data_IF_395551921401
#
_entry.id   IF_395551921401
#
_cell.length_a   1.000
_cell.length_b   1.000
_cell.length_c   1.000
_cell.angle_alpha   90.00
_cell.angle_beta   90.00
_cell.angle_gamma   90.00
#
_symmetry.space_group_name_H-M   'P 1'
#
loop_
_entity.id
_entity.type
_entity.pdbx_description
1 polymer ?
#
# COMPACT_ATOMS: atom_id res chain seq x y z
N UNK A 1 -36.98 64.50 -5.04
CA UNK A 1 -35.36 64.58 -4.69
C UNK A 1 -35.07 63.27 -4.18
N UNK A 2 -34.02 63.04 -4.58
CA UNK A 2 -33.47 61.52 -4.97
C UNK A 2 -32.95 60.89 -3.21
N UNK A 3 -32.39 59.48 -3.46
CA UNK A 3 -31.61 58.12 -2.93
C UNK A 3 -33.06 57.35 -2.48
N UNK A 4 -32.25 55.79 -2.88
CA UNK A 4 -31.35 55.10 -3.42
C UNK A 4 -30.70 54.62 -2.27
N UNK A 5 -30.81 53.50 -2.13
CA UNK A 5 -30.12 52.02 -1.47
C UNK A 5 -30.75 50.97 -1.22
N UNK A 6 -31.30 49.80 -2.38
CA UNK A 6 -30.12 48.98 -2.85
C UNK A 6 -29.22 47.67 -1.62
N UNK A 7 -29.81 46.81 -1.20
CA UNK A 7 -28.69 45.95 -0.96
C UNK A 7 -30.08 44.27 -0.36
N UNK A 8 -30.35 43.69 -2.05
CA UNK A 8 -30.08 42.47 -2.36
C UNK A 8 -29.62 41.09 -1.51
N UNK A 9 -30.58 40.02 -1.63
CA UNK A 9 -29.46 38.87 -1.77
C UNK A 9 -29.89 38.20 -0.43
N UNK A 10 -30.25 36.73 -0.43
CA UNK A 10 -30.19 35.34 0.68
C UNK A 10 -31.31 34.30 0.22
N UNK A 11 -31.01 33.58 -0.63
CA UNK A 11 -32.29 32.54 -1.25
C UNK A 11 -31.66 31.38 -0.20
N UNK A 12 -32.78 30.74 0.10
CA UNK A 12 -32.87 28.87 0.10
C UNK A 12 -31.16 28.19 0.65
N UNK A 13 -31.95 28.13 2.07
CA UNK A 13 -30.83 27.40 2.80
C UNK A 13 -31.69 25.92 3.02
N UNK A 14 -32.18 25.12 2.23
CA UNK A 14 -32.55 23.81 2.63
C UNK A 14 -31.72 23.52 3.28
N UNK A 15 -31.78 22.81 4.78
CA UNK A 15 -31.72 22.04 5.53
C UNK A 15 -31.97 20.54 5.32
N UNK A 16 -30.87 20.05 4.90
CA UNK A 16 -30.96 18.37 4.52
C UNK A 16 -29.83 17.68 4.46
N UNK A 17 -28.33 18.06 5.87
CA UNK A 17 -27.58 17.64 6.19
C UNK A 17 -27.88 16.38 6.67
N UNK A 18 -27.87 15.79 5.43
CA UNK A 18 -27.08 13.84 6.31
C UNK A 18 -25.75 14.15 6.56
N UNK A 19 -25.42 14.36 8.06
CA UNK A 19 -23.97 14.13 8.40
C UNK A 19 -24.01 11.83 8.68
N UNK A 20 -23.87 11.49 7.92
CA UNK A 20 -23.84 9.99 8.23
C UNK A 20 -22.46 10.41 8.97
N UNK A 21 -22.38 10.40 10.38
CA UNK A 21 -21.33 9.93 10.64
C UNK A 21 -21.14 8.50 11.26
N UNK A 22 -20.72 7.60 9.94
CA UNK A 22 -20.45 6.06 10.02
C UNK A 22 -19.02 5.95 11.20
N UNK A 23 -19.41 5.90 12.33
CA UNK A 23 -18.32 5.63 13.55
C UNK A 23 -18.12 4.20 13.80
N UNK A 24 -18.29 3.04 12.27
CA UNK A 24 -18.34 2.05 12.44
C UNK A 24 -16.39 1.50 12.11
N UNK A 25 -16.07 0.61 12.89
CA UNK A 25 -15.21 -0.18 13.15
C UNK A 25 -14.65 -0.44 11.36
N UNK A 26 -14.60 0.40 10.29
CA UNK A 26 -14.86 0.30 9.50
C UNK A 26 -13.68 -0.67 8.10
N UNK A 27 -13.45 -1.55 8.51
CA UNK A 27 -12.35 -2.60 7.40
C UNK A 27 -11.61 -1.82 6.34
N UNK A 28 -10.79 -1.44 6.88
CA UNK A 28 -9.98 0.01 5.85
C UNK A 28 -9.32 -0.72 4.21
N UNK A 29 -10.29 -2.33 3.90
CA UNK A 29 -10.29 -2.51 2.49
C UNK A 29 -11.48 -2.87 2.37
N UNK A 30 -12.60 -2.36 2.62
CA UNK A 30 -13.92 -2.30 2.31
C UNK A 30 -14.15 -1.15 1.56
N UNK A 31 -14.58 -0.98 0.54
CA UNK A 31 -15.04 -0.36 -0.42
C UNK A 31 -16.65 0.00 -1.05
N UNK A 32 -17.13 1.34 -1.25
CA UNK A 32 -18.37 0.88 -1.34
C UNK A 32 -19.10 1.25 -2.95
N UNK A 33 -18.03 0.14 -3.66
CA UNK A 33 -18.28 0.05 -5.12
C UNK A 33 -18.56 -1.33 -5.54
N UNK A 34 -19.11 -1.42 -6.56
CA UNK A 34 -19.13 -3.20 -7.54
C UNK A 34 -17.92 -3.80 -7.79
N UNK A 35 -17.58 -5.02 -7.74
CA UNK A 35 -16.27 -5.19 -8.35
C UNK A 35 -15.88 -4.68 -9.52
N UNK A 36 -16.81 -4.40 -10.70
CA UNK A 36 -16.34 -4.16 -11.74
C UNK A 36 -16.15 -2.50 -11.79
N UNK A 37 -16.63 -1.71 -10.73
CA UNK A 37 -16.25 -0.38 -10.69
C UNK A 37 -14.42 -0.14 -10.35
N UNK A 38 -14.50 -0.92 -8.81
CA UNK A 38 -13.24 -1.05 -8.52
C UNK A 38 -12.03 -1.39 -9.86
N UNK A 39 -12.16 -2.78 -10.17
CA UNK A 39 -11.69 -2.70 -10.99
C UNK A 39 -11.19 -1.95 -12.50
N UNK A 40 -12.29 -1.11 -12.65
CA UNK A 40 -11.95 -0.06 -14.03
C UNK A 40 -11.33 1.29 -13.21
N UNK A 41 -11.67 1.36 -12.15
CA UNK A 41 -10.91 2.36 -11.54
C UNK A 41 -9.36 1.85 -11.35
N UNK A 42 -9.03 0.74 -10.87
CA UNK A 42 -7.71 0.51 -10.31
C UNK A 42 -6.90 0.10 -11.95
N UNK A 43 -7.36 -0.38 -12.92
CA UNK A 43 -7.08 -0.73 -14.42
C UNK A 43 -6.71 0.30 -14.49
N UNK A 44 -7.12 1.96 -14.76
CA UNK A 44 -7.24 3.32 -15.41
C UNK A 44 -5.83 4.28 -13.96
N UNK A 45 -5.43 3.69 -13.14
CA UNK A 45 -5.16 4.12 -12.46
C UNK A 45 -3.64 4.16 -12.70
N UNK A 46 -2.63 5.76 -12.63
CA UNK A 46 -1.16 5.38 -12.70
C UNK A 46 -1.03 6.20 -11.67
N UNK A 47 0.37 5.94 -10.95
CA UNK A 47 1.19 7.13 -9.94
C UNK A 47 2.25 6.86 -10.23
N UNK A 48 2.76 8.55 -10.69
CA UNK A 48 4.30 8.95 -10.49
C UNK A 48 4.52 9.35 -9.47
N UNK A 49 5.98 9.60 -8.76
CA UNK A 49 6.26 10.08 -7.34
C UNK A 49 7.62 10.32 -8.05
N UNK A 50 8.15 11.52 -7.76
CA UNK A 50 9.55 11.71 -7.39
C UNK A 50 10.32 10.83 -6.76
N UNK A 51 11.54 10.01 -6.74
CA UNK A 51 12.31 9.47 -6.11
C UNK A 51 13.06 10.46 -4.87
N UNK A 52 13.04 9.61 -4.13
CA UNK A 52 13.80 9.96 -2.50
C UNK A 52 15.27 10.78 -3.16
N UNK A 53 15.95 10.56 -3.65
CA UNK A 53 17.23 10.26 -4.38
C UNK A 53 17.32 11.41 -5.29
N UNK A 54 15.74 12.23 -5.88
CA UNK A 54 16.13 12.99 -6.97
C UNK A 54 16.42 12.81 -8.28
N UNK A 55 16.83 10.95 -8.06
CA UNK A 55 17.20 10.62 -9.75
C UNK A 55 16.39 9.80 -10.27
N UNK A 56 15.01 10.31 -10.70
CA UNK A 56 14.11 9.90 -11.83
C UNK A 56 13.11 9.73 -10.87
N UNK A 57 11.58 9.12 -10.79
CA UNK A 57 10.36 8.57 -11.06
C UNK A 57 9.97 7.05 -10.43
N UNK A 58 9.74 6.92 -9.53
CA UNK A 58 8.29 5.47 -9.14
C UNK A 58 7.46 5.83 -9.93
N UNK A 59 7.15 4.65 -10.45
CA UNK A 59 5.87 4.21 -11.57
C UNK A 59 5.24 3.39 -10.87
N UNK A 60 4.00 3.29 -10.54
CA UNK A 60 3.01 2.48 -10.34
C UNK A 60 1.52 2.45 -11.31
N UNK A 61 1.40 1.10 -11.97
CA UNK A 61 0.56 1.33 -13.12
C UNK A 61 -0.12 -0.20 -13.11
N UNK A 62 -1.26 -0.08 -13.57
CA UNK A 62 -1.99 -1.26 -14.09
C UNK A 62 -2.01 -2.29 -15.31
N UNK A 63 -1.52 -3.22 -15.09
CA UNK A 63 -0.90 -3.80 -16.49
C UNK A 63 -2.35 -4.49 -17.10
N UNK A 64 -3.48 -4.82 -16.42
CA UNK A 64 -5.00 -5.18 -16.72
C UNK A 64 -5.47 -5.97 -15.79
N UNK A 65 -6.73 -6.49 -16.00
CA UNK A 65 -7.54 -7.86 -14.92
C UNK A 65 -6.69 -8.82 -14.74
N UNK A 66 -6.64 -9.68 -13.64
CA UNK A 66 -5.87 -10.47 -13.48
C UNK A 66 -7.27 -11.38 -12.77
N UNK A 67 -6.86 -12.95 -12.51
CA UNK A 67 -8.07 -13.73 -11.90
C UNK A 67 -8.52 -13.38 -10.57
N UNK A 68 -7.56 -12.84 -9.82
CA UNK A 68 -7.93 -12.06 -8.71
C UNK A 68 -8.78 -10.64 -8.54
N UNK A 69 -8.41 -10.32 -9.48
CA UNK A 69 -8.99 -8.63 -9.38
C UNK A 69 -8.42 -7.63 -10.67
N UNK A 70 -7.07 -7.49 -10.65
CA UNK A 70 -6.17 -6.60 -10.98
C UNK A 70 -4.45 -6.40 -11.04
N UNK A 71 -3.52 -6.75 -11.72
CA UNK A 71 -2.58 -7.17 -11.64
C UNK A 71 -2.02 -5.29 -11.84
N UNK A 72 -0.94 -5.06 -10.52
CA UNK A 72 0.04 -3.60 -10.84
C UNK A 72 1.33 -4.26 -10.38
N UNK A 73 2.05 -3.43 -12.09
CA UNK A 73 3.06 -3.20 -11.50
C UNK A 73 3.81 -2.16 -11.13
N UNK A 74 5.04 -1.94 -10.30
CA UNK A 74 5.66 -1.05 -10.23
C UNK A 74 7.50 -0.98 -10.75
N UNK A 75 7.94 0.42 -10.92
CA UNK A 75 8.63 0.21 -11.41
C UNK A 75 9.98 1.48 -10.54
N UNK A 76 11.04 1.14 -9.93
CA UNK A 76 11.27 1.98 -8.65
C UNK A 76 12.39 3.26 -9.77
N UNK A 77 12.88 2.75 -10.48
CA UNK A 77 13.83 3.41 -11.47
C UNK A 77 14.00 2.62 -12.38
N UNK A 78 14.54 3.45 -13.71
CA UNK A 78 14.90 2.54 -15.21
C UNK A 78 15.44 1.39 -15.19
N UNK A 79 16.28 0.94 -14.18
CA UNK A 79 17.74 -0.19 -14.23
C UNK A 79 17.11 -0.53 -13.35
N UNK A 80 15.86 -0.70 -12.74
CA UNK A 80 15.33 -1.44 -11.21
C UNK A 80 14.94 -2.65 -11.99
N UNK A 81 14.75 -3.89 -11.15
CA UNK A 81 13.67 -4.91 -11.52
C UNK A 81 12.22 -4.28 -11.29
N UNK A 82 11.68 -5.00 -12.28
CA UNK A 82 9.94 -4.65 -12.38
C UNK A 82 9.22 -5.69 -10.71
N UNK A 83 8.33 -4.79 -10.19
CA UNK A 83 7.71 -5.55 -9.25
C UNK A 83 6.48 -5.68 -9.06
N UNK A 84 5.90 -6.68 -9.36
CA UNK A 84 3.98 -7.02 -9.48
C UNK A 84 3.89 -7.30 -8.25
N UNK A 85 2.59 -7.48 -9.11
CA UNK A 85 1.49 -7.51 -6.97
C UNK A 85 -0.02 -7.90 -8.27
N UNK A 86 -0.49 -8.74 -7.07
CA UNK A 86 -2.11 -8.93 -7.36
C UNK A 86 -2.57 -8.11 -6.32
N UNK A 87 -3.50 -7.36 -7.19
CA UNK A 87 -4.42 -6.99 -5.97
C UNK A 87 -6.02 -7.91 -6.50
N UNK A 88 -6.56 -8.31 -5.14
CA UNK A 88 -7.54 -9.19 -5.04
C UNK A 88 -8.65 -8.34 -4.53
N UNK A 89 -9.81 -8.81 -5.76
CA UNK A 89 -11.19 -8.47 -5.42
C UNK A 89 -11.96 -9.01 -5.12
N UNK A 90 -12.41 -8.95 -3.78
CA UNK A 90 -13.83 -9.64 -3.60
C UNK A 90 -15.09 -9.10 -3.53
N UNK A 91 -16.14 -9.36 -3.86
CA UNK A 91 -17.31 -9.09 -3.21
C UNK A 91 -18.27 -9.51 -1.86
N UNK A 92 -18.07 -8.23 -1.77
CA UNK A 92 -18.88 -8.53 0.57
C UNK A 92 -20.22 -7.86 0.65
N UNK A 93 -21.03 -7.27 -0.82
CA UNK A 93 -22.49 -7.20 -0.55
C UNK A 93 -22.64 -6.96 -2.30
N UNK A 94 -23.80 -6.59 -2.46
CA UNK A 94 -24.26 -5.86 -3.98
C UNK A 94 -23.19 -4.71 -4.42
N UNK A 95 -23.03 -3.70 -3.67
CA UNK A 95 -22.41 -2.95 -4.50
C UNK A 95 -21.04 -2.30 -2.70
N UNK A 96 -20.66 -3.56 -2.61
CA UNK A 96 -19.05 -3.07 -1.83
C UNK A 96 -18.11 -4.68 -2.00
N UNK A 97 -16.84 -4.02 -2.50
CA UNK A 97 -16.16 -4.93 -2.63
C UNK A 97 -14.84 -4.86 -1.21
N UNK A 98 -14.16 -5.69 -0.72
CA UNK A 98 -12.57 -6.15 -0.41
C UNK A 98 -11.82 -6.05 -1.42
N UNK A 99 -10.75 -5.18 -1.34
CA UNK A 99 -9.66 -5.35 -2.18
C UNK A 99 -8.51 -5.04 -1.77
N UNK A 100 -7.92 -5.98 -1.11
CA UNK A 100 -6.63 -6.77 -1.00
C UNK A 100 -5.29 -6.46 -1.67
N UNK A 101 -4.23 -5.73 -1.57
CA UNK A 101 -3.32 -6.48 -2.70
C UNK A 101 -2.25 -7.73 -1.87
N UNK A 102 -2.19 -8.58 -3.34
CA UNK A 102 -1.51 -9.89 -2.73
C UNK A 102 -0.28 -9.91 -3.49
N UNK A 103 0.93 -9.34 -2.87
CA UNK A 103 2.30 -9.44 -3.34
C UNK A 103 3.32 -10.68 -3.84
N UNK A 104 2.26 -11.75 -3.30
CA UNK A 104 3.51 -13.34 -3.52
C UNK A 104 4.52 -12.98 -1.86
N UNK A 105 3.88 -12.63 -0.97
CA UNK A 105 4.42 -12.53 0.47
C UNK A 105 3.91 -14.30 0.72
N UNK A 106 5.00 -15.03 0.97
CA UNK A 106 5.01 -16.60 1.12
C UNK A 106 4.68 -16.67 2.97
N UNK A 107 3.72 -16.85 3.67
CA UNK A 107 3.03 -16.46 4.94
C UNK A 107 4.11 -17.87 5.95
N UNK A 108 4.96 -18.81 5.06
CA UNK A 108 5.56 -20.09 5.78
C UNK A 108 7.46 -19.36 5.83
N UNK A 109 7.68 -18.12 5.23
CA UNK A 109 9.20 -17.74 5.47
C UNK A 109 9.68 -18.04 6.95
N UNK A 110 10.41 -18.85 7.21
CA UNK A 110 11.50 -19.26 8.17
C UNK A 110 12.10 -18.07 8.76
N UNK A 111 12.82 -17.15 8.15
CA UNK A 111 12.91 -15.96 8.29
C UNK A 111 12.88 -15.01 8.23
N UNK A 112 12.88 -14.52 9.44
CA UNK A 112 12.40 -12.59 9.42
C UNK A 112 12.81 -11.57 8.76
N UNK A 113 13.77 -11.63 8.14
CA UNK A 113 14.58 -10.81 7.57
C UNK A 113 13.99 -10.64 5.82
N UNK A 114 13.71 -12.18 5.56
CA UNK A 114 13.14 -12.85 4.16
C UNK A 114 11.33 -12.06 4.43
N UNK A 115 10.79 -12.42 5.12
CA UNK A 115 9.47 -12.11 5.52
C UNK A 115 9.30 -10.14 5.63
N UNK A 116 9.98 -9.59 6.24
CA UNK A 116 10.07 -8.14 6.04
C UNK A 116 10.60 -7.97 4.99
N UNK A 117 11.69 -8.08 3.99
CA UNK A 117 11.36 -7.87 3.18
C UNK A 117 10.39 -8.10 1.72
N UNK A 118 9.62 -9.17 2.11
CA UNK A 118 8.27 -9.73 1.82
C UNK A 118 7.21 -8.36 1.71
N UNK A 119 6.83 -8.23 3.21
CA UNK A 119 6.05 -7.40 4.21
C UNK A 119 6.14 -6.21 3.28
N UNK A 120 7.60 -5.43 3.35
CA UNK A 120 7.59 -4.20 2.60
C UNK A 120 7.65 -3.68 1.14
N UNK A 121 7.35 -4.98 0.03
CA UNK A 121 6.73 -4.65 -1.31
C UNK A 121 5.27 -4.36 -1.12
N UNK A 122 4.48 -5.03 0.31
CA UNK A 122 2.90 -4.41 -0.16
C UNK A 122 2.87 -2.77 -0.01
N UNK A 123 3.38 -1.90 0.68
CA UNK A 123 2.58 -0.81 1.53
C UNK A 123 2.44 0.03 0.12
N UNK A 124 3.53 0.70 -0.58
CA UNK A 124 3.32 1.10 -2.12
C UNK A 124 2.13 0.64 -2.90
N UNK A 125 1.76 -0.51 -2.76
CA UNK A 125 0.68 -0.75 -3.88
C UNK A 125 -0.79 -0.72 -2.92
N UNK A 126 -0.27 -0.87 -1.81
CA UNK A 126 -1.57 -0.60 -1.01
C UNK A 126 -2.11 0.43 -0.62
N UNK A 127 -1.15 1.81 -0.58
CA UNK A 127 -1.09 3.12 -1.10
C UNK A 127 -2.11 3.28 -2.05
N UNK A 128 -1.67 2.75 -3.20
CA UNK A 128 -1.68 3.50 -4.53
C UNK A 128 -2.89 2.51 -5.01
N UNK A 129 -3.63 1.51 -4.33
CA UNK A 129 -4.77 1.27 -4.47
C UNK A 129 -6.09 2.20 -3.63
N UNK A 130 -5.59 2.13 -2.16
CA UNK A 130 -6.37 2.94 -1.26
C UNK A 130 -6.28 4.66 -1.59
N UNK A 131 -5.60 5.27 -2.44
CA UNK A 131 -5.26 6.25 -3.29
C UNK A 131 -6.68 6.13 -4.07
N UNK A 132 -6.26 5.40 -5.09
CA UNK A 132 -7.85 5.46 -6.09
C UNK A 132 -8.67 5.03 -5.73
N UNK A 133 -9.24 4.06 -4.84
CA UNK A 133 -10.63 4.09 -4.46
C UNK A 133 -11.10 4.85 -3.26
N UNK A 134 -10.33 5.97 -2.54
CA UNK A 134 -10.51 6.71 -2.17
C UNK A 134 -10.93 8.34 -2.83
N UNK A 135 -10.08 8.12 -4.20
CA UNK A 135 -10.44 9.87 -4.82
C UNK A 135 -9.48 10.56 -4.04
N UNK A 136 -8.31 10.25 -3.67
CA UNK A 136 -7.40 10.99 -3.30
C UNK A 136 -5.79 10.58 -3.84
N UNK A 137 -5.27 11.35 -3.19
CA UNK A 137 -3.48 11.64 -3.85
C UNK A 137 -2.86 10.77 -3.05
N UNK A 138 -1.93 10.15 -3.29
CA UNK A 138 -0.78 9.35 -3.15
C UNK A 138 -0.45 9.84 -2.17
N UNK A 139 -0.13 9.57 -0.55
CA UNK A 139 0.41 9.80 0.07
C UNK A 139 1.81 8.45 0.99
N UNK A 140 3.40 9.17 0.45
CA UNK A 140 4.31 8.62 0.44
C UNK A 140 4.64 8.76 2.23
N UNK A 141 3.88 9.78 2.62
CA UNK A 141 4.09 9.69 4.40
C UNK A 141 3.11 8.34 4.81
N UNK A 142 2.11 8.15 4.58
CA UNK A 142 1.28 7.25 4.69
C UNK A 142 1.79 5.44 4.43
N UNK A 143 2.52 5.75 3.51
CA UNK A 143 3.45 4.51 3.03
C UNK A 143 4.52 4.49 3.97
N UNK A 144 5.24 5.43 4.20
CA UNK A 144 6.51 5.39 5.14
C UNK A 144 5.99 4.88 6.68
N UNK A 145 4.94 5.29 7.26
CA UNK A 145 4.51 4.88 8.46
C UNK A 145 3.69 3.07 8.17
N UNK A 146 3.77 2.63 7.33
CA UNK A 146 3.43 1.33 6.78
C UNK A 146 4.77 0.38 7.00
N UNK A 147 5.85 1.16 6.24
CA UNK A 147 7.15 0.64 6.27
C UNK A 147 7.92 0.30 7.59
N UNK A 148 7.45 1.66 8.15
CA UNK A 148 8.59 1.48 9.53
C UNK A 148 7.21 0.79 10.68
N UNK A 149 6.11 0.72 10.34
CA UNK A 149 5.77 -0.45 11.11
C UNK A 149 5.77 -1.93 10.87
N UNK A 150 6.30 -2.28 9.64
CA UNK A 150 6.34 -3.56 9.47
C UNK A 150 8.14 -3.75 10.02
N UNK A 151 8.71 -3.07 9.76
CA UNK A 151 10.09 -2.88 9.79
C UNK A 151 10.54 -3.45 11.89
N UNK A 152 9.90 -2.25 12.27
CA UNK A 152 9.47 -2.60 14.39
C UNK A 152 8.69 -4.05 14.34
N UNK A 153 7.63 -4.66 13.34
CA UNK A 153 6.91 -5.53 13.72
C UNK A 153 7.91 -6.55 13.94
N UNK A 154 8.62 -6.72 12.86
CA UNK A 154 9.51 -8.04 12.65
C UNK A 154 11.18 -7.68 13.38
N UNK A 155 11.57 -6.77 14.06
CA UNK A 155 12.71 -6.32 14.20
C UNK A 155 13.53 -6.99 15.61
N UNK A 156 12.92 -7.69 16.29
CA UNK A 156 13.25 -8.76 17.48
C UNK A 156 13.64 -10.15 16.86
N UNK A 157 12.77 -10.46 15.98
CA UNK A 157 13.21 -11.90 14.95
C UNK A 157 14.16 -11.16 14.22
N UNK A 158 14.39 -10.82 13.77
CA UNK A 158 15.47 -9.87 12.93
C UNK A 158 16.78 -9.82 13.58
N UNK A 159 17.27 -9.41 14.78
CA UNK A 159 17.83 -9.37 16.05
C UNK A 159 18.60 -10.40 16.71
N UNK A 160 17.34 -11.67 16.29
CA UNK A 160 17.62 -12.67 17.20
C UNK A 160 17.78 -13.86 16.04
N UNK A 161 17.94 -13.71 14.75
CA UNK A 161 18.43 -14.39 13.75
C UNK A 161 20.02 -13.76 13.73
N UNK A 162 20.03 -12.53 13.48
CA UNK A 162 21.33 -11.81 13.26
C UNK A 162 22.14 -12.14 14.41
N UNK A 163 22.00 -12.81 15.51
CA UNK A 163 22.47 -13.08 16.13
C UNK A 163 23.15 -14.77 16.89
N UNK A 164 21.97 -15.29 16.02
CA UNK A 164 22.29 -16.69 15.56
C UNK A 164 23.13 -17.00 14.38
N UNK A 165 22.94 -16.28 13.53
CA UNK A 165 23.89 -16.08 12.28
C UNK A 165 25.29 -15.87 12.93
N UNK A 166 25.49 -14.44 13.29
CA UNK A 166 26.88 -14.44 13.63
C UNK A 166 27.58 -15.44 14.95
N UNK A 167 26.70 -16.78 15.84
CA UNK A 167 27.46 -17.50 16.75
C UNK A 167 27.75 -18.47 15.85
N UNK A 168 26.70 -18.99 14.28
CA UNK A 168 26.94 -20.00 13.48
C UNK A 168 28.29 -19.83 12.78
N UNK A 169 28.49 -18.34 12.29
CA UNK A 169 29.92 -18.40 11.55
C UNK A 169 30.77 -17.80 12.24
N UNK A 170 30.95 -17.87 13.81
CA UNK A 170 32.18 -18.06 14.59
C UNK A 170 32.74 -19.46 14.89
N UNK A 171 31.53 -20.24 14.92
CA UNK A 171 31.82 -21.46 15.01
C UNK A 171 32.31 -22.35 13.64
N UNK A 172 31.80 -21.82 12.79
CA UNK A 172 32.43 -22.41 11.25
C UNK A 172 33.83 -22.37 11.09
N UNK A 173 33.82 -20.50 11.65
CA UNK A 173 35.16 -20.75 11.49
C UNK A 173 36.21 -21.30 12.21
N UNK A 174 36.14 -21.61 13.38
CA UNK A 174 36.62 -22.36 14.95
C UNK A 174 36.50 -23.99 14.30
N UNK A 175 35.86 -24.35 13.88
CA UNK A 175 36.09 -25.78 12.94
C UNK A 175 36.90 -25.70 12.04
N UNK A 176 36.99 -24.42 11.02
CA UNK A 176 37.51 -24.74 10.14
C UNK A 176 39.08 -24.57 10.16
N UNK A 177 39.20 -23.82 11.38
CA UNK A 177 40.94 -23.92 11.83
C UNK A 177 41.15 -24.51 12.91
N UNK A 178 40.40 -25.23 13.30
CA UNK A 178 40.78 -26.58 14.26
C UNK A 178 41.28 -27.84 13.37
N UNK A 179 40.41 -28.01 12.30
CA UNK A 179 40.85 -29.53 11.24
C UNK A 179 42.18 -29.23 10.45
N UNK A 180 42.83 -27.93 10.61
CA UNK A 180 44.18 -27.83 9.45
C UNK A 180 45.18 -27.58 10.42
N UNK A 181 45.15 -28.45 11.69
CA UNK A 181 46.25 -29.36 12.47
C UNK A 181 46.47 -30.32 12.70
#
# INVERSE_FOLDING_TARGET
MDARLISTLGALGLAGGYVVYDTSNSDPTVYPYSRQQAQTMLVAAKTTLPRRDKSGQIEIWSTGRSSKGVMLNMKYASKAPLITCDVAITDVGPDKVRVVPDCGADPKQESAINRTSEELRVPMFAEHVEATLNKREFSRERVSRKEVAITFKNLNEMQNEALQTYADEQRLLHDTYSTKR
#
